data_IF_704290104967
#
_entry.id   IF_704290104967
#
_cell.length_a   1.000
_cell.length_b   1.000
_cell.length_c   1.000
_cell.angle_alpha   90.00
_cell.angle_beta   90.00
_cell.angle_gamma   90.00
#
_symmetry.space_group_name_H-M   'P 1'
#
loop_
_entity.id
_entity.type
_entity.pdbx_description
1 polymer ?
#
# COMPACT_ATOMS: atom_id res chain seq x y z
N UNK A 1 -12.86 19.03 -11.90
CA UNK A 1 -11.99 17.76 -12.20
C UNK A 1 -11.26 16.78 -11.63
N UNK A 2 -11.49 15.66 -11.54
CA UNK A 2 -10.37 14.62 -10.80
C UNK A 2 -9.17 15.00 -10.84
N UNK A 3 -8.32 15.03 -10.00
CA UNK A 3 -6.69 15.35 -10.04
C UNK A 3 -5.86 13.51 -10.14
N UNK A 4 -4.78 13.45 -10.81
CA UNK A 4 -3.78 12.48 -10.25
C UNK A 4 -2.92 12.69 -9.58
N UNK A 5 -2.32 11.99 -8.48
CA UNK A 5 -1.43 12.90 -7.32
C UNK A 5 -0.58 11.18 -7.22
N UNK A 6 0.38 11.97 -6.28
CA UNK A 6 1.33 10.65 -5.31
C UNK A 6 1.56 11.28 -4.37
N UNK A 7 1.37 10.76 -3.40
CA UNK A 7 1.13 10.99 -1.81
C UNK A 7 1.71 10.20 -0.93
N UNK A 8 2.40 10.44 0.22
CA UNK A 8 3.32 9.59 0.96
C UNK A 8 4.05 8.64 0.66
N UNK A 9 4.83 8.95 -0.38
CA UNK A 9 6.03 8.28 -1.22
C UNK A 9 7.29 8.53 -0.35
N UNK A 10 7.81 7.59 -0.60
CA UNK A 10 8.89 7.74 0.61
C UNK A 10 10.30 7.13 -0.38
N UNK A 11 11.00 7.73 -0.41
CA UNK A 11 12.57 7.58 -0.86
C UNK A 11 13.99 7.82 0.02
N UNK A 12 14.44 6.58 -0.08
CA UNK A 12 15.73 6.76 0.51
C UNK A 12 16.94 8.24 -0.06
N UNK A 13 17.91 8.71 0.30
CA UNK A 13 19.10 10.25 0.20
C UNK A 13 19.30 9.55 -1.61
N UNK A 14 19.26 8.00 -1.54
CA UNK A 14 20.03 7.67 -3.07
C UNK A 14 19.24 7.00 -4.25
N UNK A 15 17.70 7.52 -3.90
CA UNK A 15 16.95 7.52 -4.75
C UNK A 15 15.65 6.07 -5.13
N UNK A 16 15.77 5.62 -4.00
CA UNK A 16 15.32 4.10 -3.92
C UNK A 16 13.80 4.37 -3.16
N UNK A 17 13.00 3.65 -3.62
CA UNK A 17 11.39 4.18 -2.91
C UNK A 17 11.14 1.98 -2.31
N UNK A 18 12.48 1.29 -2.62
CA UNK A 18 12.15 -0.23 -2.27
C UNK A 18 13.51 -0.52 -1.77
N UNK A 19 13.24 -1.59 -0.52
CA UNK A 19 14.64 -2.71 -1.10
C UNK A 19 14.40 -3.72 -1.88
N UNK A 20 15.69 -4.35 -2.44
CA UNK A 20 16.27 -4.85 -3.20
C UNK A 20 15.44 -6.46 -2.87
N UNK A 21 15.23 -7.33 -3.55
CA UNK A 21 14.76 -8.96 -3.10
C UNK A 21 13.18 -8.82 -2.79
N UNK A 22 12.35 -7.88 -3.18
CA UNK A 22 11.01 -8.51 -2.34
C UNK A 22 10.67 -9.68 -2.58
N UNK A 23 10.15 -10.12 -1.34
CA UNK A 23 9.28 -11.54 -1.03
C UNK A 23 8.70 -11.42 -0.33
N UNK A 24 7.86 -12.70 0.22
CA UNK A 24 6.66 -12.59 1.49
C UNK A 24 7.35 -12.21 2.68
N UNK A 25 8.59 -12.60 2.96
CA UNK A 25 9.10 -12.32 4.25
C UNK A 25 9.57 -10.92 4.35
N UNK A 26 10.00 -10.34 3.15
CA UNK A 26 10.12 -8.70 2.95
C UNK A 26 9.23 -8.08 1.76
N UNK A 27 8.10 -7.90 1.77
CA UNK A 27 7.27 -7.23 1.04
C UNK A 27 7.65 -5.94 0.18
N UNK A 28 8.40 -5.08 1.37
CA UNK A 28 9.21 -3.80 0.56
C UNK A 28 10.60 -4.17 0.30
N UNK A 29 10.66 -5.18 0.06
CA UNK A 29 12.11 -5.72 -0.41
C UNK A 29 13.15 -5.80 1.25
N UNK A 30 14.22 -6.24 0.80
CA UNK A 30 15.40 -6.39 2.37
C UNK A 30 15.48 -4.75 2.83
N UNK A 31 15.55 -4.73 3.83
CA UNK A 31 15.41 -3.27 3.94
C UNK A 31 14.68 -2.03 3.90
N UNK A 32 13.45 -2.55 3.61
CA UNK A 32 12.52 -1.33 2.52
C UNK A 32 11.39 -0.79 3.65
N UNK A 33 11.46 -1.57 4.68
CA UNK A 33 10.39 -0.93 5.41
C UNK A 33 11.32 0.02 6.65
N UNK A 34 12.42 0.66 6.62
CA UNK A 34 12.93 1.08 7.10
C UNK A 34 12.76 3.01 6.26
N UNK A 35 12.44 2.88 5.39
CA UNK A 35 12.36 4.07 4.53
C UNK A 35 10.51 4.59 5.47
N UNK A 36 9.56 4.04 6.05
CA UNK A 36 9.06 3.97 6.12
C UNK A 36 8.73 4.79 8.02
N UNK A 37 9.27 4.57 8.66
CA UNK A 37 9.71 4.56 10.35
C UNK A 37 9.32 5.81 10.44
N UNK A 38 8.91 7.35 9.64
CA UNK A 38 7.62 8.44 10.38
C UNK A 38 6.24 8.04 10.16
N UNK A 39 6.21 7.00 9.18
CA UNK A 39 4.64 6.66 9.69
C UNK A 39 4.58 5.77 10.73
N UNK A 40 5.14 4.45 10.98
CA UNK A 40 4.28 3.23 12.06
C UNK A 40 3.95 3.22 12.86
N UNK A 41 4.48 4.71 13.88
CA UNK A 41 3.67 5.16 15.22
C UNK A 41 2.82 6.24 15.29
N UNK A 42 2.32 6.78 13.81
CA UNK A 42 0.89 7.52 13.94
C UNK A 42 0.09 6.60 13.89
N UNK A 43 -1.36 7.88 14.75
CA UNK A 43 -2.37 7.20 14.64
C UNK A 43 -3.31 6.73 13.50
N UNK A 44 -2.64 7.08 12.40
CA UNK A 44 -3.33 6.93 10.92
C UNK A 44 -2.88 5.41 10.65
N UNK A 45 -1.35 4.60 10.84
CA UNK A 45 -0.99 4.08 10.63
C UNK A 45 -1.56 2.77 12.16
N UNK A 46 -1.64 3.04 13.09
CA UNK A 46 -2.00 2.51 13.91
C UNK A 46 -3.50 2.01 13.64
N UNK A 47 -4.90 2.82 13.09
CA UNK A 47 -5.79 2.32 13.10
C UNK A 47 -5.74 1.46 11.21
N UNK A 48 -4.77 1.62 10.79
CA UNK A 48 -5.31 1.13 9.66
C UNK A 48 -4.57 -0.53 9.52
N UNK A 49 -3.95 -0.73 10.88
CA UNK A 49 -3.58 -1.99 10.96
C UNK A 49 -4.42 -2.63 12.75
N UNK A 50 -5.54 -2.23 12.81
CA UNK A 50 -6.35 -2.22 13.88
C UNK A 50 -5.98 -2.20 15.44
N UNK A 51 -5.14 -1.01 15.24
CA UNK A 51 -3.97 -0.76 16.86
C UNK A 51 -4.93 0.73 17.44
N UNK A 52 -5.23 0.48 18.47
CA UNK A 52 -5.51 1.83 19.60
C UNK A 52 -3.90 2.33 19.75
N UNK A 53 -4.43 4.01 19.66
CA UNK A 53 -3.30 5.09 20.43
C UNK A 53 -2.59 6.10 19.01
N UNK A 54 -1.43 5.66 19.15
CA UNK A 54 -0.80 6.91 18.18
C UNK A 54 0.02 8.12 18.12
N UNK A 55 0.88 8.36 17.46
CA UNK A 55 0.99 10.07 17.70
C UNK A 55 0.22 10.80 16.52
N UNK A 56 -0.13 11.66 17.37
CA UNK A 56 -0.86 12.96 16.67
C UNK A 56 -0.17 14.45 15.97
N UNK A 57 1.18 14.02 15.93
CA UNK A 57 2.01 14.85 14.87
C UNK A 57 2.08 15.36 13.63
N UNK A 58 2.91 16.19 13.44
CA UNK A 58 3.14 16.51 11.83
C UNK A 58 3.36 15.01 10.64
N UNK A 59 3.89 14.16 11.23
CA UNK A 59 4.15 13.16 10.63
C UNK A 59 2.50 12.52 10.34
N UNK A 60 1.52 12.30 11.14
CA UNK A 60 -0.14 11.76 11.62
C UNK A 60 -0.40 12.52 10.40
N UNK A 61 -0.50 13.92 10.49
CA UNK A 61 -1.30 15.34 9.61
C UNK A 61 -1.16 14.82 8.28
N UNK A 62 0.54 14.80 7.57
CA UNK A 62 0.66 13.67 6.41
C UNK A 62 0.17 12.72 6.19
N UNK A 63 0.21 11.70 6.93
CA UNK A 63 -0.41 10.23 6.63
C UNK A 63 -1.72 10.47 6.25
N UNK A 64 -2.98 11.21 7.09
CA UNK A 64 -4.41 11.83 7.05
C UNK A 64 -4.68 11.98 5.22
N UNK A 65 -3.82 13.49 5.31
CA UNK A 65 -4.29 13.97 4.06
C UNK A 65 -3.55 13.22 3.14
N UNK A 66 -3.11 12.15 3.12
CA UNK A 66 -2.18 11.53 1.85
C UNK A 66 -3.33 10.51 1.72
N UNK A 67 -4.64 9.92 2.74
CA UNK A 67 -5.84 8.90 2.37
C UNK A 67 -7.26 10.26 1.88
N UNK A 68 -7.36 11.24 2.08
CA UNK A 68 -7.61 12.26 1.97
C UNK A 68 -8.34 12.58 0.63
N UNK A 69 -9.72 11.97 0.83
CA UNK A 69 -10.34 12.65 -1.10
C UNK A 69 -9.55 11.91 -1.99
N UNK A 70 -9.39 10.08 -1.39
CA UNK A 70 -8.39 9.59 -2.59
C UNK A 70 -9.93 9.02 -3.29
N UNK A 71 -10.27 8.79 -4.84
CA UNK A 71 -11.54 8.18 -5.06
C UNK A 71 -10.97 6.85 -5.80
N UNK A 72 -10.05 6.98 -6.08
CA UNK A 72 -9.41 5.82 -6.72
C UNK A 72 -7.82 5.58 -6.26
N UNK A 73 -7.24 3.89 -6.73
CA UNK A 73 -5.78 3.82 -6.32
C UNK A 73 -5.23 3.11 -7.96
N UNK A 74 -4.11 3.56 -8.09
CA UNK A 74 -3.61 2.63 -8.97
C UNK A 74 -2.55 2.48 -8.99
N UNK A 75 -1.85 1.02 -8.85
CA UNK A 75 -0.65 0.02 -8.09
C UNK A 75 -0.15 -0.62 -9.24
N UNK A 76 1.45 -0.67 -9.02
CA UNK A 76 2.14 -1.47 -10.13
C UNK A 76 1.95 -2.87 -9.33
N UNK A 77 1.99 -3.74 -10.40
CA UNK A 77 1.99 -5.27 -10.22
C UNK A 77 2.56 -5.72 -8.76
N UNK A 78 4.13 -5.10 -8.87
CA UNK A 78 4.98 -5.86 -7.43
C UNK A 78 4.46 -5.14 -6.38
N UNK A 79 3.57 -4.42 -6.33
CA UNK A 79 3.75 -3.43 -5.43
C UNK A 79 2.36 -4.05 -4.62
N UNK A 80 1.75 -4.47 -5.26
CA UNK A 80 0.63 -5.74 -4.84
C UNK A 80 0.48 -6.91 -4.58
N UNK A 81 1.60 -7.60 -5.22
CA UNK A 81 2.23 -9.16 -4.84
C UNK A 81 3.44 -9.82 -5.26
N UNK A 82 3.78 -10.18 -4.44
CA UNK A 82 5.30 -10.52 -4.59
C UNK A 82 5.74 -11.60 -5.89
N UNK A 83 4.58 -12.42 -6.48
CA UNK A 83 4.82 -13.04 -7.39
C UNK A 83 5.44 -12.65 -8.95
N UNK A 84 6.25 -13.45 -9.60
CA UNK A 84 7.21 -12.40 -11.17
C UNK A 84 5.99 -13.30 -12.14
N UNK A 85 5.74 -12.92 -12.79
CA UNK A 85 5.03 -13.39 -14.17
C UNK A 85 3.38 -13.93 -13.91
N UNK A 86 2.94 -14.63 -14.52
CA UNK A 86 1.77 -15.39 -14.39
C UNK A 86 1.23 -15.16 -13.14
N UNK A 87 -0.17 -15.39 -13.06
CA UNK A 87 -0.42 -15.52 -11.50
C UNK A 87 -0.45 -17.11 -10.79
N UNK A 88 0.17 -17.45 -10.59
CA UNK A 88 0.57 -18.82 -9.77
C UNK A 88 -1.05 -19.53 -10.03
N UNK A 89 -1.72 -18.84 -9.00
CA UNK A 89 -3.69 -19.07 -9.15
C UNK A 89 -4.33 -17.99 -8.31
N UNK A 90 -5.53 -18.08 -7.90
CA UNK A 90 -6.33 -16.77 -7.76
C UNK A 90 -6.58 -16.59 -5.88
N UNK A 91 -5.78 -17.39 -5.50
CA UNK A 91 -5.61 -17.30 -3.82
C UNK A 91 -5.27 -15.99 -3.25
N UNK A 92 -3.92 -15.59 -4.04
CA UNK A 92 -3.73 -14.16 -3.35
C UNK A 92 -4.55 -13.00 -3.38
N UNK A 93 -4.99 -12.20 -2.60
CA UNK A 93 -5.25 -11.03 -2.06
C UNK A 93 -4.62 -9.51 -1.81
N UNK A 94 -3.66 -9.72 -1.59
CA UNK A 94 -3.09 -8.37 -0.82
C UNK A 94 -2.25 -9.03 0.33
N UNK A 95 -1.51 -7.50 0.60
CA UNK A 95 -0.74 -7.92 2.14
C UNK A 95 -1.58 -7.44 3.40
N UNK A 96 -2.82 -7.07 3.00
CA UNK A 96 -3.94 -6.94 4.19
C UNK A 96 -4.92 -7.46 4.90
N UNK A 97 -4.81 -8.69 4.08
CA UNK A 97 -6.08 -9.08 4.95
C UNK A 97 -7.39 -9.12 3.73
N UNK A 98 -8.41 -9.36 4.62
CA UNK A 98 -9.40 -9.13 4.19
C UNK A 98 -10.13 -7.58 3.83
N UNK A 99 -9.49 -6.57 4.52
CA UNK A 99 -9.70 -5.34 5.12
C UNK A 99 -8.92 -4.60 4.25
N UNK A 100 -8.04 -3.88 3.20
CA UNK A 100 -7.13 -3.57 2.61
C UNK A 100 -7.13 -2.19 3.20
N UNK A 101 -6.53 -1.17 3.18
CA UNK A 101 -6.71 0.03 3.82
C UNK A 101 -7.00 1.67 2.29
N UNK A 102 -7.61 0.59 1.72
CA UNK A 102 -7.96 1.46 -0.10
C UNK A 102 -9.20 2.26 0.21
N UNK A 103 -10.36 1.21 0.12
CA UNK A 103 -11.44 1.50 0.50
C UNK A 103 -11.86 2.09 -0.36
N UNK A 104 -11.83 1.88 -1.93
CA UNK A 104 -12.01 2.56 -3.08
C UNK A 104 -11.34 1.46 -4.09
N UNK A 105 -12.09 1.75 -5.68
CA UNK A 105 -11.84 1.00 -6.78
C UNK A 105 -10.38 1.03 -6.57
N UNK A 106 -9.43 0.21 -6.72
CA UNK A 106 -7.80 -0.01 -6.76
C UNK A 106 -7.53 -1.34 -7.67
N UNK A 107 -6.64 -0.28 -9.17
CA UNK A 107 -6.31 -1.30 -9.94
C UNK A 107 -4.68 -1.24 -10.01
N UNK A 108 -4.71 -2.46 -10.46
CA UNK A 108 -3.48 -3.25 -10.10
C UNK A 108 -2.97 -3.65 -11.99
N UNK A 109 -1.97 -2.53 -12.35
CA UNK A 109 -1.44 -2.36 -13.98
C UNK A 109 -0.79 -3.52 -13.89
N UNK A 110 -1.01 -4.47 -14.83
CA UNK A 110 0.01 -6.22 -14.96
C UNK A 110 -0.40 -6.21 -16.23
N UNK A 111 0.00 -7.03 -16.94
CA UNK A 111 0.13 -7.87 -18.47
C UNK A 111 -0.93 -9.61 -17.85
N UNK A 112 -1.03 -9.50 -16.87
CA UNK A 112 -1.67 -10.91 -16.24
C UNK A 112 -2.98 -10.36 -16.16
N UNK A 113 -3.85 -10.91 -16.90
CA UNK A 113 -5.54 -10.85 -16.61
C UNK A 113 -5.58 -11.53 -15.88
N UNK A 114 -6.68 -11.25 -14.73
CA UNK A 114 -7.30 -11.37 -13.86
C UNK A 114 -8.80 -11.07 -13.17
N UNK A 115 -9.73 -12.13 -12.79
CA UNK A 115 -10.87 -11.05 -12.19
C UNK A 115 -11.11 -10.18 -11.15
N UNK A 116 -11.26 -8.74 -11.14
CA UNK A 116 -11.81 -8.09 -9.80
C UNK A 116 -11.75 -8.94 -8.31
N UNK A 117 -11.35 -8.38 -7.46
CA UNK A 117 -11.21 -8.67 -6.29
C UNK A 117 -12.01 -8.45 -4.97
N UNK A 118 -13.77 -8.93 -4.68
CA UNK A 118 -14.15 -8.09 -4.04
C UNK A 118 -13.44 -7.73 -2.46
N UNK A 119 -12.78 -6.86 -1.98
CA UNK A 119 -12.64 -7.09 -0.68
C UNK A 119 -13.70 -6.03 0.39
N UNK A 120 -13.02 -6.41 1.90
CA UNK A 120 -14.00 -5.95 2.94
C UNK A 120 -13.73 -4.56 2.64
N UNK A 121 -14.83 -3.19 3.16
CA UNK A 121 -14.37 -1.88 3.37
C UNK A 121 -14.61 -1.10 2.26
N UNK A 122 -15.25 -1.85 0.79
CA UNK A 122 -15.50 -1.98 -0.35
C UNK A 122 -14.14 -1.32 -1.93
N UNK A 123 -13.38 -1.81 -1.13
CA UNK A 123 -12.18 -2.12 -2.65
C UNK A 123 -12.13 -3.05 -3.15
N UNK A 124 -12.30 -3.19 -4.84
CA UNK A 124 -12.26 -3.88 -5.84
C UNK A 124 -11.72 -3.64 -6.71
#
# INVERSE_FOLDING_TARGET
MSRLRVNAFTLSLDGYGAGPEQSLDNPLGVGGEDLHKWMIKTRSFYQMIGKEGGTTDTDDDFAVRSFENVGAWILGRNMFAPSRGPWPDDSWKGWWGPNPPYHVPTFILTHHKRAPIEMEGGTT
#
